data_IF_616716934165
#
_entry.id   IF_616716934165
#
_cell.length_a   1.000
_cell.length_b   1.000
_cell.length_c   1.000
_cell.angle_alpha   90.00
_cell.angle_beta   90.00
_cell.angle_gamma   90.00
#
_symmetry.space_group_name_H-M   'P 1'
#
loop_
_entity.id
_entity.type
_entity.pdbx_description
1 polymer ?
#
# COMPACT_ATOMS: atom_id res chain seq x y z
N UNK A 1 1.22 6.53 11.72
CA UNK A 1 1.63 5.24 10.41
C UNK A 1 2.88 5.19 10.57
N UNK A 2 3.53 4.39 10.13
CA UNK A 2 4.83 4.61 10.22
C UNK A 2 5.11 5.26 8.39
N UNK A 3 6.40 5.50 8.55
CA UNK A 3 6.17 5.94 6.87
C UNK A 3 6.38 4.65 5.89
N UNK A 4 5.89 4.95 4.57
CA UNK A 4 5.70 4.00 3.75
C UNK A 4 6.85 3.15 3.11
N UNK A 5 7.00 2.31 2.72
CA UNK A 5 8.33 2.08 2.09
C UNK A 5 7.28 1.77 0.48
N UNK A 6 8.65 2.88 -0.42
CA UNK A 6 7.76 2.83 -2.19
C UNK A 6 8.65 1.93 -2.72
N UNK A 7 7.95 1.27 -3.59
CA UNK A 7 8.31 0.16 -4.23
C UNK A 7 7.79 0.61 -5.75
N UNK A 8 9.09 0.45 -7.09
CA UNK A 8 8.27 0.35 -8.21
C UNK A 8 8.92 -1.63 -9.07
N UNK A 9 7.75 -1.34 -9.62
CA UNK A 9 7.85 -3.35 -10.27
C UNK A 9 7.51 -2.71 -11.76
N UNK A 10 8.50 -2.67 -12.94
CA UNK A 10 9.02 -2.87 -14.20
C UNK A 10 7.53 -3.65 -14.84
N UNK A 11 6.54 -3.34 -15.54
CA UNK A 11 5.87 -4.58 -16.24
C UNK A 11 5.58 -4.21 -17.80
N UNK A 12 5.18 -5.23 -18.45
CA UNK A 12 5.22 -4.74 -20.34
C UNK A 12 4.43 -3.77 -20.18
N UNK A 13 5.09 -1.97 -20.81
CA UNK A 13 3.91 -1.01 -21.55
C UNK A 13 4.30 -0.01 -19.73
N UNK A 14 4.95 -0.71 -18.74
CA UNK A 14 3.90 0.48 -17.77
C UNK A 14 5.14 -0.04 -16.82
N UNK A 15 5.82 1.30 -15.46
CA UNK A 15 6.05 1.20 -14.17
C UNK A 15 5.11 1.06 -13.15
N UNK A 16 5.08 0.44 -12.62
CA UNK A 16 4.05 0.47 -10.97
C UNK A 16 4.80 0.83 -10.08
N UNK A 17 4.51 1.95 -9.66
CA UNK A 17 4.90 2.74 -8.14
C UNK A 17 4.11 2.23 -7.35
N UNK A 18 3.93 1.78 -6.10
CA UNK A 18 2.98 1.29 -4.54
C UNK A 18 3.93 1.68 -3.60
N UNK A 19 3.30 1.70 -2.83
CA UNK A 19 3.34 1.46 -1.08
C UNK A 19 3.15 0.49 -0.81
N UNK A 20 4.11 0.08 0.80
CA UNK A 20 3.52 -1.12 1.27
C UNK A 20 3.75 -0.13 2.65
N UNK A 21 2.63 -0.27 3.27
CA UNK A 21 2.71 0.06 4.92
C UNK A 21 2.43 -1.43 5.59
N UNK A 22 3.39 -1.79 6.36
CA UNK A 22 3.88 -3.03 7.11
C UNK A 22 2.77 -3.50 7.97
N UNK A 23 1.83 -4.22 8.66
CA UNK A 23 1.22 -4.72 9.53
C UNK A 23 2.09 -4.23 10.94
N UNK A 24 1.85 -4.06 12.18
CA UNK A 24 2.81 -4.27 13.31
C UNK A 24 1.72 -4.37 14.71
N UNK A 25 1.88 -5.71 14.97
CA UNK A 25 2.96 -6.45 14.87
C UNK A 25 2.40 -6.99 13.38
N UNK A 26 3.39 -8.23 13.09
CA UNK A 26 3.50 -9.12 11.97
C UNK A 26 1.98 -9.64 11.45
N UNK A 27 1.28 -9.38 10.95
CA UNK A 27 -0.06 -10.05 10.39
C UNK A 27 -0.50 -11.21 9.35
N UNK A 28 -0.96 -12.09 10.01
CA UNK A 28 -1.41 -13.46 9.44
C UNK A 28 -2.54 -13.40 8.02
N UNK A 29 -3.56 -11.88 8.24
CA UNK A 29 -4.31 -11.68 7.54
C UNK A 29 -3.74 -11.49 6.08
N UNK A 30 -3.98 -11.54 4.97
CA UNK A 30 -3.72 -10.89 3.59
C UNK A 30 -3.55 -10.05 3.50
N UNK A 31 -2.37 -9.38 2.66
CA UNK A 31 -2.43 -8.00 1.98
C UNK A 31 -3.84 -7.42 1.59
N UNK A 32 -3.91 -6.16 1.93
CA UNK A 32 -5.05 -5.42 0.87
C UNK A 32 -4.47 -4.32 0.43
N UNK A 33 -4.81 -4.64 -1.21
CA UNK A 33 -4.24 -3.55 -2.01
C UNK A 33 -5.10 -2.38 -2.36
N UNK A 34 -4.94 -1.44 -2.16
CA UNK A 34 -5.62 0.06 -2.64
C UNK A 34 -5.27 0.27 -3.70
N UNK A 35 -6.56 0.84 -4.30
CA UNK A 35 -5.86 1.25 -6.14
C UNK A 35 -6.69 2.27 -6.17
N UNK A 36 -6.62 3.20 -6.91
CA UNK A 36 -7.97 4.36 -7.40
C UNK A 36 -7.06 4.75 -8.74
N UNK A 37 -8.07 5.77 -9.67
CA UNK A 37 -7.67 6.12 -10.56
C UNK A 37 -8.59 7.39 -11.10
N UNK A 38 -8.17 8.54 -11.26
CA UNK A 38 -6.44 8.99 -11.79
C UNK A 38 -5.56 9.40 -10.72
N UNK A 39 -6.01 8.55 -9.89
CA UNK A 39 -5.28 9.16 -8.00
C UNK A 39 -4.16 8.13 -7.90
N UNK A 40 -2.89 9.09 -7.25
CA UNK A 40 -1.99 8.19 -6.57
C UNK A 40 -1.75 7.39 -5.49
N UNK A 41 -1.20 6.65 -5.17
CA UNK A 41 -1.36 5.99 -3.49
C UNK A 41 -1.08 7.12 -2.23
N UNK A 42 -1.24 8.38 -2.61
CA UNK A 42 -1.57 8.94 -1.54
C UNK A 42 -2.62 9.70 -1.08
N UNK A 43 -3.78 9.41 -1.79
CA UNK A 43 -4.89 9.39 -1.55
C UNK A 43 -6.09 8.37 -0.15
N UNK A 44 -4.57 7.59 -0.26
CA UNK A 44 -5.28 5.88 0.47
C UNK A 44 -5.02 6.45 1.75
N UNK A 45 -3.93 7.09 2.13
CA UNK A 45 -2.81 7.53 3.30
C UNK A 45 -3.71 7.38 4.59
N UNK A 46 -5.18 7.98 4.48
CA UNK A 46 -6.68 8.31 5.81
C UNK A 46 -6.79 6.73 5.82
N UNK A 47 -7.22 6.09 4.99
CA UNK A 47 -7.42 5.23 4.77
C UNK A 47 -6.94 3.25 5.34
N UNK A 48 -5.89 3.49 4.95
CA UNK A 48 -5.19 2.48 5.31
C UNK A 48 -4.86 2.88 6.90
N UNK A 49 -4.80 3.68 7.05
CA UNK A 49 -5.04 3.80 8.82
C UNK A 49 -5.83 3.46 9.69
N UNK A 50 -6.72 2.97 8.69
CA UNK A 50 -8.26 2.13 9.23
C UNK A 50 -8.05 0.27 9.44
N UNK A 51 -6.92 0.30 8.97
CA UNK A 51 -6.58 -1.25 8.74
C UNK A 51 -5.32 -1.51 9.78
N UNK A 52 -5.23 -1.50 10.70
CA UNK A 52 -3.93 -1.47 11.24
C UNK A 52 -3.48 -2.84 11.47
N UNK A 53 -4.49 -4.49 11.41
CA UNK A 53 -4.45 -5.46 11.61
C UNK A 53 -3.50 -6.37 10.11
N UNK A 54 -3.39 -5.51 8.68
CA UNK A 54 -3.41 -6.00 7.75
C UNK A 54 -2.03 -4.97 7.18
N UNK A 55 -1.10 -5.91 6.42
CA UNK A 55 -0.27 -4.83 5.15
C UNK A 55 -0.87 -4.65 4.38
N UNK A 56 -0.72 -2.99 3.97
CA UNK A 56 -1.78 -2.95 2.86
C UNK A 56 -0.62 -1.54 2.29
#
# INVERSE_FOLDING_TARGET
>A
MTEPKTQTLDVPGATVTYDIREAEPESTEPVLLMIGSPMDANGFTTLAGHFPDRTV
#
